data_IF_459314825775
#
_entry.id   IF_459314825775
#
_cell.length_a   1.000
_cell.length_b   1.000
_cell.length_c   1.000
_cell.angle_alpha   90.00
_cell.angle_beta   90.00
_cell.angle_gamma   90.00
#
_symmetry.space_group_name_H-M   'P 1'
#
loop_
_entity.id
_entity.type
_entity.pdbx_description
1 polymer ?
#
# COMPACT_ATOMS: atom_id res chain seq x y z
N UNK A 1 -11.10 13.34 15.20
CA UNK A 1 -11.66 13.01 13.73
C UNK A 1 -13.30 12.71 13.33
N UNK A 2 -13.26 13.23 12.14
CA UNK A 2 -15.21 13.13 11.79
C UNK A 2 -15.16 12.78 10.52
N UNK A 3 -14.85 12.47 10.15
CA UNK A 3 -14.28 12.42 8.56
C UNK A 3 -14.01 11.04 8.34
N UNK A 4 -14.87 9.73 8.09
CA UNK A 4 -14.69 8.61 7.67
C UNK A 4 -13.98 7.83 6.29
N UNK A 5 -13.32 7.24 5.38
CA UNK A 5 -13.34 6.59 4.21
C UNK A 5 -13.81 5.00 4.93
N UNK A 6 -14.42 4.67 4.54
CA UNK A 6 -14.28 2.76 4.21
C UNK A 6 -13.86 2.41 3.00
N UNK A 7 -12.96 1.43 3.31
CA UNK A 7 -12.41 1.13 1.88
C UNK A 7 -12.47 -0.72 2.40
N UNK A 8 -13.79 -1.29 1.34
CA UNK A 8 -13.70 -2.63 2.17
C UNK A 8 -13.73 -3.69 0.34
N UNK A 9 -13.23 -4.76 0.54
CA UNK A 9 -13.28 -5.58 -0.64
C UNK A 9 -14.54 -6.55 -0.38
N UNK A 10 -15.36 -6.50 -1.52
CA UNK A 10 -16.65 -7.47 -1.21
C UNK A 10 -16.82 -8.83 -0.94
N UNK A 11 -15.46 -9.56 -1.63
CA UNK A 11 -15.25 -10.41 -1.34
C UNK A 11 -15.07 -11.09 0.14
N UNK A 12 -14.32 -10.16 0.84
CA UNK A 12 -13.71 -10.38 2.24
C UNK A 12 -14.54 -10.04 3.27
N UNK A 13 -15.51 -9.14 2.94
CA UNK A 13 -16.52 -8.40 4.05
C UNK A 13 -17.96 -8.95 3.53
N UNK A 14 -18.60 -10.64 3.62
CA UNK A 14 -19.42 -11.10 3.39
C UNK A 14 -20.92 -9.99 3.45
N UNK A 15 -21.82 -10.01 2.74
CA UNK A 15 -22.94 -8.73 2.43
C UNK A 15 -22.32 -7.43 3.39
N UNK A 16 -21.24 -6.83 3.32
CA UNK A 16 -20.93 -5.80 3.72
C UNK A 16 -21.07 -5.97 5.37
N UNK A 17 -21.21 -6.81 6.24
CA UNK A 17 -21.85 -6.91 7.26
C UNK A 17 -20.64 -5.49 8.57
N UNK A 18 -19.12 -6.20 8.56
CA UNK A 18 -18.43 -5.19 8.98
C UNK A 18 -18.32 -3.94 8.53
N UNK A 19 -18.52 -3.64 7.67
CA UNK A 19 -18.71 -2.25 6.89
C UNK A 19 -19.84 -1.78 7.71
N UNK A 20 -21.42 -2.63 7.76
CA UNK A 20 -22.33 -1.50 8.26
C UNK A 20 -21.79 -1.08 9.59
N UNK A 21 -21.57 -2.29 10.07
CA UNK A 21 -21.27 -2.34 11.66
C UNK A 21 -20.46 -0.94 12.57
N UNK A 22 -19.20 -0.66 11.31
CA UNK A 22 -18.49 0.52 11.39
C UNK A 22 -19.11 1.60 10.97
N UNK A 23 -20.16 1.63 10.08
CA UNK A 23 -20.54 2.69 9.50
C UNK A 23 -21.68 3.59 10.60
N UNK A 24 -23.14 2.14 10.96
CA UNK A 24 -23.63 2.46 12.53
C UNK A 24 -22.83 2.78 13.47
N UNK A 25 -22.05 2.71 13.97
CA UNK A 25 -21.43 3.00 14.65
C UNK A 25 -20.83 4.13 15.14
N UNK A 26 -19.41 4.42 13.44
CA UNK A 26 -19.60 6.40 13.56
C UNK A 26 -20.55 6.95 13.65
N UNK A 27 -21.26 6.14 12.67
CA UNK A 27 -22.73 7.44 12.39
C UNK A 27 -23.50 7.73 14.04
N UNK A 28 -23.62 6.77 14.86
CA UNK A 28 -24.48 6.89 16.08
C UNK A 28 -23.23 7.93 17.03
N UNK A 29 -22.01 8.32 16.67
CA UNK A 29 -20.82 8.76 17.30
C UNK A 29 -20.94 10.31 16.78
N UNK A 30 -21.69 10.51 15.66
CA UNK A 30 -21.87 11.97 15.15
C UNK A 30 -20.78 12.24 14.01
N UNK A 31 -20.34 11.35 13.63
CA UNK A 31 -19.10 11.06 12.58
C UNK A 31 -20.15 10.99 11.36
N UNK A 32 -19.36 11.24 9.85
CA UNK A 32 -19.51 11.05 8.28
C UNK A 32 -18.56 9.95 8.03
N UNK A 33 -19.44 8.94 7.49
CA UNK A 33 -18.97 8.52 6.38
C UNK A 33 -19.41 8.12 5.37
N UNK A 34 -18.44 7.88 4.46
CA UNK A 34 -18.09 7.68 3.28
C UNK A 34 -17.62 6.07 2.45
N UNK A 35 -18.29 5.83 1.95
CA UNK A 35 -18.15 3.95 1.08
C UNK A 35 -17.27 3.94 0.08
N UNK A 36 -16.03 3.34 -0.12
CA UNK A 36 -15.95 2.98 -1.08
C UNK A 36 -15.11 1.01 -1.20
N UNK A 37 -16.47 0.58 -2.11
CA UNK A 37 -16.36 -0.62 -1.82
C UNK A 37 -15.17 -1.20 -3.36
N UNK A 38 -15.17 -2.27 -3.17
CA UNK A 38 -14.07 -3.04 -4.53
C UNK A 38 -14.93 -4.26 -4.37
N UNK A 39 -14.87 -4.29 -6.30
CA UNK A 39 -15.68 -6.27 -6.69
C UNK A 39 -14.92 -6.94 -6.91
N UNK A 40 -13.58 -6.62 -7.47
CA UNK A 40 -12.51 -7.39 -7.99
C UNK A 40 -11.60 -7.75 -7.18
N UNK A 41 -11.22 -9.01 -7.02
CA UNK A 41 -9.32 -8.95 -6.49
C UNK A 41 -8.41 -8.52 -7.11
N UNK A 42 -7.34 -8.10 -6.19
CA UNK A 42 -5.89 -7.65 -7.03
C UNK A 42 -5.82 -8.02 -8.51
N UNK A 43 -6.19 -9.68 -8.49
CA UNK A 43 -5.22 -10.42 -9.39
C UNK A 43 -5.57 -9.96 -10.96
N UNK A 44 -7.05 -9.52 -10.99
CA UNK A 44 -7.60 -8.61 -12.46
C UNK A 44 -6.74 -7.73 -13.13
N UNK A 45 -6.68 -6.54 -11.65
CA UNK A 45 -5.79 -5.46 -12.05
C UNK A 45 -4.73 -4.94 -12.16
N UNK A 46 -4.08 -6.18 -11.99
CA UNK A 46 -2.08 -6.24 -11.86
C UNK A 46 -1.78 -6.12 -13.31
N UNK A 47 -2.82 -7.06 -14.90
CA UNK A 47 -2.58 -6.89 -16.10
C UNK A 47 -2.85 -6.01 -16.97
N UNK A 48 -3.51 -5.00 -15.97
CA UNK A 48 -3.94 -3.56 -16.92
C UNK A 48 -3.44 -2.84 -16.45
N UNK A 49 -2.40 -2.18 -17.25
CA UNK A 49 -1.45 -0.75 -17.12
C UNK A 49 -3.04 0.06 -17.36
N UNK A 50 -2.77 0.14 -15.78
CA UNK A 50 -4.30 0.56 -15.30
C UNK A 50 -4.17 2.21 -15.22
N UNK A 51 -4.74 2.84 -16.48
CA UNK A 51 -4.88 4.57 -16.84
C UNK A 51 -5.24 5.19 -15.39
N UNK A 52 -4.76 6.10 -15.68
CA UNK A 52 -4.87 6.97 -13.64
C UNK A 52 -6.49 7.16 -13.92
N UNK A 53 -6.86 6.48 -12.88
CA UNK A 53 -8.13 6.78 -12.66
C UNK A 53 -7.83 7.70 -11.77
N UNK A 54 -8.97 8.90 -11.71
CA UNK A 54 -8.87 9.68 -10.48
C UNK A 54 -9.30 9.38 -9.50
N UNK A 55 -8.29 9.28 -8.38
CA UNK A 55 -8.89 8.79 -7.04
C UNK A 55 -10.11 9.53 -6.45
N UNK A 56 -11.31 8.88 -6.46
CA UNK A 56 -12.20 8.97 -6.02
C UNK A 56 -12.15 9.26 -4.47
N UNK A 57 -10.96 9.60 -3.91
CA UNK A 57 -11.22 10.18 -2.78
C UNK A 57 -11.33 10.94 -2.27
N UNK A 58 -12.26 11.62 -1.75
CA UNK A 58 -13.05 13.01 -1.14
C UNK A 58 -11.61 13.56 -0.16
N UNK A 59 -10.95 14.65 -0.55
CA UNK A 59 -10.89 15.42 0.28
C UNK A 59 -10.61 16.31 1.33
N UNK A 60 -11.59 15.96 2.00
CA UNK A 60 -12.37 16.05 3.30
C UNK A 60 -11.99 14.89 4.57
N UNK A 61 -11.52 13.98 3.92
CA UNK A 61 -11.28 12.65 5.27
C UNK A 61 -10.18 12.75 5.75
N UNK A 62 -10.77 12.50 7.03
CA UNK A 62 -9.78 12.50 7.98
C UNK A 62 -9.00 11.15 8.20
N UNK A 63 -9.35 9.84 7.97
CA UNK A 63 -8.89 8.63 7.84
C UNK A 63 -9.72 7.21 7.37
N UNK A 64 -8.87 6.76 6.15
CA UNK A 64 -9.57 5.93 6.03
C UNK A 64 -9.45 4.34 6.50
N UNK A 65 -10.53 3.54 6.96
CA UNK A 65 -10.12 2.13 7.25
C UNK A 65 -10.74 1.44 6.24
N UNK A 66 -9.54 0.64 6.23
CA UNK A 66 -9.42 -0.59 5.40
C UNK A 66 -10.04 -1.91 5.82
N UNK A 67 -11.02 -2.59 5.49
CA UNK A 67 -11.55 -3.45 5.87
C UNK A 67 -10.69 -5.22 4.96
N UNK A 68 -9.80 -5.64 5.24
CA UNK A 68 -9.37 -7.00 4.74
C UNK A 68 -8.13 -7.05 5.47
N UNK A 69 -7.06 -7.74 4.48
CA UNK A 69 -5.60 -8.06 5.17
C UNK A 69 -5.02 -6.73 4.27
N UNK A 70 -3.91 -7.71 4.50
CA UNK A 70 -2.43 -6.76 3.83
C UNK A 70 -2.02 -6.71 2.16
N UNK A 71 -3.01 -7.21 1.58
CA UNK A 71 -3.50 -7.18 -0.12
C UNK A 71 -4.32 -5.62 -0.17
N UNK A 72 -5.40 -5.84 0.88
CA UNK A 72 -6.10 -4.76 0.64
C UNK A 72 -5.85 -3.44 1.16
N UNK A 73 -5.00 -3.12 2.29
CA UNK A 73 -3.84 -2.32 2.60
C UNK A 73 -2.65 -1.94 1.67
N UNK A 74 -2.05 -2.80 0.74
CA UNK A 74 -1.53 -1.92 -0.57
C UNK A 74 -2.32 -1.60 -1.56
N UNK A 75 -3.37 -1.90 -1.54
CA UNK A 75 -4.19 -1.52 -2.79
C UNK A 75 -4.48 0.05 -2.39
N UNK A 76 -5.28 -0.10 -1.33
CA UNK A 76 -5.30 1.29 -0.45
C UNK A 76 -4.33 2.19 -0.73
N UNK A 77 -3.02 1.89 -0.23
CA UNK A 77 -1.83 3.23 -0.29
C UNK A 77 -1.55 3.61 -1.64
N UNK A 78 -1.92 2.48 -2.90
CA UNK A 78 -1.84 2.75 -4.00
C UNK A 78 -2.52 4.17 -4.18
N UNK A 79 -3.94 3.54 -4.29
CA UNK A 79 -5.08 4.80 -4.44
C UNK A 79 -4.66 5.96 -3.49
N UNK A 80 -4.17 5.77 -2.67
CA UNK A 80 -4.01 7.03 -1.77
C UNK A 80 -3.08 8.12 -2.15
N UNK A 81 -1.55 7.52 -2.89
CA UNK A 81 -0.68 8.30 -3.53
C UNK A 81 -0.96 9.56 -3.07
N UNK A 82 -1.79 10.07 -4.12
CA UNK A 82 -1.91 11.60 -4.12
C UNK A 82 -2.77 12.46 -3.06
N UNK A 83 -3.04 11.42 -1.90
CA UNK A 83 -3.57 12.38 -0.66
C UNK A 83 -2.98 11.65 0.55
N UNK A 84 -2.85 12.60 1.37
CA UNK A 84 -2.05 12.36 2.64
C UNK A 84 -3.17 12.21 3.74
N UNK A 85 -3.46 11.18 3.43
CA UNK A 85 -4.83 10.36 4.34
C UNK A 85 -4.21 9.00 5.50
N UNK A 86 -4.21 9.25 6.56
CA UNK A 86 -4.13 8.31 7.21
C UNK A 86 -4.93 7.40 7.17
N UNK A 87 -4.08 5.62 7.19
CA UNK A 87 -4.65 4.67 6.82
C UNK A 87 -4.53 3.31 8.01
N UNK A 88 -5.57 2.66 8.22
CA UNK A 88 -5.54 1.86 9.40
C UNK A 88 -6.07 0.38 8.53
N UNK A 89 -5.80 -0.52 8.84
CA UNK A 89 -6.15 -1.84 8.75
C UNK A 89 -7.36 -2.41 9.79
N UNK A 90 -8.66 -2.92 9.47
CA UNK A 90 -9.45 -4.04 10.73
C UNK A 90 -8.80 -5.13 9.97
N UNK A 91 -8.66 -6.22 10.36
CA UNK A 91 -8.59 -7.42 9.78
C UNK A 91 -10.40 -8.25 9.83
N UNK A 92 -9.91 -8.75 8.74
CA UNK A 92 -11.16 -9.66 8.25
C UNK A 92 -11.09 -11.18 8.71
N UNK A 93 -9.73 -11.57 8.84
CA UNK A 93 -9.55 -13.38 8.56
C UNK A 93 -8.10 -13.18 9.34
N UNK A 94 -7.13 -14.04 7.98
CA UNK A 94 -5.26 -14.24 9.50
C UNK A 94 -5.04 -12.67 9.55
N UNK A 95 -4.17 -12.71 10.47
CA UNK A 95 -3.92 -11.71 10.85
C UNK A 95 -2.00 -11.57 10.00
N UNK A 96 -2.76 -10.61 10.02
CA UNK A 96 -1.54 -9.80 8.55
C UNK A 96 -0.34 -8.89 9.28
N UNK A 97 0.81 -8.35 8.67
CA UNK A 97 1.70 -7.25 9.05
C UNK A 97 1.36 -5.73 9.42
N UNK A 98 -0.31 -5.60 8.53
CA UNK A 98 -0.04 -4.35 8.50
C UNK A 98 -1.98 -3.71 8.52
N UNK A 99 -2.53 -4.88 9.56
CA UNK A 99 -3.92 -4.87 9.82
C UNK A 99 -3.97 -5.01 11.91
N UNK A 100 -4.35 -4.00 12.07
CA UNK A 100 -3.78 -3.89 13.44
C UNK A 100 -5.01 -4.30 14.10
N UNK A 101 -6.46 -3.48 13.72
CA UNK A 101 -7.25 -3.55 14.80
C UNK A 101 -8.27 -5.05 14.22
N UNK A 102 -8.40 -5.53 15.27
CA UNK A 102 -8.93 -7.06 15.23
C UNK A 102 -10.89 -6.58 15.43
N UNK A 103 -11.32 -7.54 15.25
CA UNK A 103 -13.12 -7.60 15.14
C UNK A 103 -13.70 -7.61 16.45
N UNK A 104 -12.57 -7.97 17.68
CA UNK A 104 -12.71 -8.19 19.19
C UNK A 104 -12.78 -6.50 19.78
N UNK A 105 -11.52 -5.97 19.92
CA UNK A 105 -11.31 -4.47 19.31
C UNK A 105 -11.51 -3.52 18.84
N UNK A 106 -13.12 -3.74 18.30
CA UNK A 106 -13.03 -2.75 16.76
C UNK A 106 -13.70 -1.03 17.56
N UNK A 107 -14.75 -1.64 18.24
CA UNK A 107 -15.53 -0.34 18.77
C UNK A 107 -14.18 0.47 19.75
N UNK A 108 -13.39 -0.27 20.85
CA UNK A 108 -12.63 0.96 21.42
C UNK A 108 -11.64 1.54 20.76
N UNK A 109 -11.10 0.70 19.24
CA UNK A 109 -10.67 1.57 18.63
C UNK A 109 -10.90 2.45 18.15
N UNK A 110 -12.28 2.62 17.21
CA UNK A 110 -12.90 3.61 16.73
C UNK A 110 -13.14 4.85 17.68
N UNK A 111 -13.42 4.04 18.78
CA UNK A 111 -13.26 5.18 19.98
C UNK A 111 -12.22 6.44 20.29
N UNK A 112 -11.11 5.46 19.98
CA UNK A 112 -9.52 6.17 19.97
C UNK A 112 -9.23 6.95 18.91
N UNK A 113 -9.88 6.51 17.34
CA UNK A 113 -9.92 6.99 16.60
C UNK A 113 -10.57 8.46 16.56
N UNK A 114 -12.20 8.44 17.01
CA UNK A 114 -12.50 9.69 17.26
C UNK A 114 -11.98 10.56 18.36
N UNK A 115 -11.36 10.35 19.45
CA UNK A 115 -10.85 10.97 20.29
C UNK A 115 -9.55 11.52 20.05
N UNK A 116 -8.85 11.14 18.82
CA UNK A 116 -7.25 11.44 18.45
C UNK A 116 -6.17 11.04 19.02
N UNK A 117 -6.63 9.87 19.67
CA UNK A 117 -5.67 8.77 20.69
C UNK A 117 -5.23 7.75 19.75
N UNK A 118 -4.14 7.86 19.18
CA UNK A 118 -3.33 7.12 18.52
C UNK A 118 -2.26 7.92 17.76
N UNK A 119 -0.92 6.96 17.19
CA UNK A 119 0.53 7.23 16.91
C UNK A 119 0.03 7.24 15.28
N UNK A 120 0.69 7.96 14.33
CA UNK A 120 0.91 8.15 13.33
C UNK A 120 1.89 8.18 12.80
N UNK A 121 2.30 6.81 12.17
CA UNK A 121 3.60 6.58 11.57
C UNK A 121 3.71 6.60 10.09
N UNK A 122 4.90 7.09 9.60
CA UNK A 122 5.06 7.27 8.31
C UNK A 122 5.91 6.23 7.10
N UNK A 123 5.11 6.16 6.71
CA UNK A 123 5.83 5.03 5.95
C UNK A 123 6.27 5.66 4.33
N UNK A 124 7.39 4.78 3.84
CA UNK A 124 7.97 5.19 2.91
C UNK A 124 7.24 4.35 1.56
N UNK A 125 6.99 4.99 0.07
CA UNK A 125 6.65 4.46 -0.87
C UNK A 125 7.56 4.60 -1.76
N UNK A 126 7.49 3.41 -3.01
CA UNK A 126 8.35 3.72 -4.08
C UNK A 126 7.36 4.21 -5.13
N UNK A 127 8.25 5.36 -5.75
CA UNK A 127 7.26 5.77 -7.44
C UNK A 127 8.58 4.95 -8.45
N UNK A 128 7.95 3.82 -9.43
CA UNK A 128 8.31 3.43 -10.63
C UNK A 128 7.72 3.77 -11.40
N UNK A 129 8.89 3.96 -12.76
CA UNK A 129 8.67 4.14 -13.99
C UNK A 129 9.45 4.03 -14.86
N UNK A 130 8.37 2.73 -16.02
CA UNK A 130 8.49 2.34 -16.66
C UNK A 130 8.91 3.03 -18.11
N UNK A 131 9.97 3.32 -19.06
CA UNK A 131 10.10 3.76 -20.30
C UNK A 131 10.56 2.68 -21.42
N UNK A 132 9.08 2.62 -22.30
CA UNK A 132 9.58 2.01 -23.26
C UNK A 132 10.20 2.10 -24.77
N UNK A 133 11.10 0.95 -25.21
CA UNK A 133 11.72 1.58 -26.74
C UNK A 133 10.84 2.35 -27.69
N UNK A 134 9.31 2.23 -27.43
CA UNK A 134 8.17 2.48 -28.23
C UNK A 134 7.96 3.68 -27.91
N UNK A 135 8.09 4.10 -27.45
CA UNK A 135 7.98 5.92 -26.37
C UNK A 135 6.64 5.74 -25.48
N UNK A 136 6.26 4.06 -25.13
CA UNK A 136 5.32 4.34 -23.82
C UNK A 136 5.73 4.26 -22.78
N UNK A 137 5.13 4.97 -21.91
CA UNK A 137 5.80 5.49 -20.27
C UNK A 137 4.70 4.58 -19.48
N UNK A 138 4.47 4.03 -18.69
CA UNK A 138 4.37 3.70 -17.26
C UNK A 138 4.63 4.02 -15.91
N UNK A 139 3.74 4.46 -15.04
CA UNK A 139 4.38 4.94 -13.85
C UNK A 139 3.19 3.97 -12.70
N UNK A 140 3.93 3.50 -11.67
CA UNK A 140 3.64 3.29 -10.58
C UNK A 140 3.96 2.99 -9.18
N UNK A 141 3.06 2.72 -8.43
CA UNK A 141 3.67 3.07 -7.18
C UNK A 141 3.26 1.83 -5.87
N UNK A 142 4.98 1.76 -5.07
CA UNK A 142 4.19 0.72 -3.91
C UNK A 142 4.77 0.99 -2.92
N UNK A 143 3.92 0.16 -2.18
CA UNK A 143 4.27 0.42 -0.11
C UNK A 143 5.45 -0.90 0.10
N UNK A 144 5.20 -1.66 -0.69
CA UNK A 144 6.32 -2.85 -0.15
C UNK A 144 7.43 -3.07 -1.24
N UNK A 145 7.33 -3.30 -3.06
CA UNK A 145 8.36 -3.14 -3.66
C UNK A 145 7.78 -3.40 -5.00
N UNK A 146 8.76 -3.10 -5.86
CA UNK A 146 8.81 -3.10 -7.60
C UNK A 146 9.60 -4.14 -7.86
N UNK A 147 9.17 -4.88 -8.51
CA UNK A 147 9.98 -6.26 -8.82
C UNK A 147 9.63 -6.26 -10.71
N UNK A 148 11.28 -6.55 -11.07
CA UNK A 148 10.90 -6.97 -12.29
C UNK A 148 11.89 -8.02 -12.28
N UNK A 149 11.10 -8.69 -13.47
CA UNK A 149 11.02 -10.08 -14.07
C UNK A 149 11.01 -10.61 -14.98
N UNK A 150 11.74 -11.60 -15.62
CA UNK A 150 11.84 -11.92 -16.97
C UNK A 150 10.38 -12.38 -17.36
N UNK A 151 10.43 -12.30 -18.65
CA UNK A 151 8.37 -13.20 -18.65
C UNK A 151 8.81 -14.15 -20.00
N UNK A 152 7.80 -14.95 -19.99
CA UNK A 152 8.02 -16.34 -20.32
C UNK A 152 9.08 -16.80 -20.69
N UNK A 153 10.26 -16.71 -20.85
CA UNK A 153 11.60 -17.51 -21.37
C UNK A 153 12.45 -17.92 -20.26
N UNK A 154 12.51 -19.06 -20.26
CA UNK A 154 13.87 -19.85 -19.18
C UNK A 154 15.19 -19.11 -19.57
N UNK A 155 14.84 -17.75 -20.55
CA UNK A 155 16.21 -16.94 -20.19
C UNK A 155 16.54 -15.83 -18.92
N UNK A 156 17.70 -15.91 -18.66
CA UNK A 156 18.21 -14.92 -17.68
C UNK A 156 18.19 -13.42 -18.28
N UNK A 157 17.71 -12.77 -17.80
CA UNK A 157 17.91 -11.16 -18.30
C UNK A 157 19.18 -10.75 -17.85
N UNK A 158 19.21 -9.46 -18.46
CA UNK A 158 21.00 -8.61 -18.50
C UNK A 158 20.13 -7.06 -17.93
N UNK A 159 20.71 -7.10 -17.28
CA UNK A 159 20.48 -5.23 -16.84
C UNK A 159 21.85 -4.67 -16.26
N UNK A 160 21.88 -3.10 -16.75
CA UNK A 160 22.53 -1.92 -15.51
C UNK A 160 21.49 -1.17 -14.58
N UNK A 161 22.28 -1.00 -13.32
CA UNK A 161 21.70 -0.81 -12.37
C UNK A 161 22.71 0.59 -12.12
N UNK A 162 21.73 1.57 -12.02
CA UNK A 162 22.16 3.08 -12.38
C UNK A 162 21.99 3.75 -10.80
N UNK A 163 22.56 4.52 -9.91
CA UNK A 163 22.28 5.21 -8.48
C UNK A 163 22.86 6.26 -8.85
N UNK A 164 21.72 7.15 -8.88
CA UNK A 164 21.83 8.65 -8.97
C UNK A 164 23.06 8.97 -10.82
N UNK A 165 22.58 8.70 -11.81
CA UNK A 165 23.75 8.45 -13.15
C UNK A 165 24.69 7.92 -13.30
N UNK A 166 25.07 7.34 -12.01
CA UNK A 166 26.01 6.54 -11.60
C UNK A 166 26.14 5.04 -11.83
N UNK A 167 26.67 4.31 -12.86
CA UNK A 167 26.88 3.04 -12.91
C UNK A 167 26.80 2.10 -11.81
N UNK A 168 26.00 1.54 -11.05
CA UNK A 168 26.57 0.43 -9.86
C UNK A 168 26.64 -0.61 -10.31
N UNK A 169 26.43 -1.45 -11.15
CA UNK A 169 26.72 -2.65 -11.46
C UNK A 169 26.28 -3.34 -12.80
N UNK A 170 26.59 -4.23 -13.47
CA UNK A 170 25.80 -5.25 -14.45
C UNK A 170 25.48 -6.21 -13.60
N UNK A 171 24.04 -6.74 -14.32
CA UNK A 171 23.98 -8.11 -13.86
C UNK A 171 23.49 -9.26 -14.66
N UNK A 172 23.18 -10.12 -14.60
CA UNK A 172 22.36 -11.38 -14.93
C UNK A 172 21.45 -12.34 -13.84
N UNK A 173 20.39 -12.08 -14.02
CA UNK A 173 19.68 -12.66 -13.31
C UNK A 173 18.18 -12.83 -13.53
N UNK A 174 17.13 -13.76 -12.80
CA UNK A 174 16.08 -13.92 -13.20
C UNK A 174 15.08 -12.80 -13.28
N UNK A 175 15.46 -11.68 -11.99
CA UNK A 175 15.15 -10.18 -11.89
C UNK A 175 15.52 -9.54 -11.14
N UNK A 176 15.01 -8.64 -10.69
CA UNK A 176 15.63 -7.61 -9.41
C UNK A 176 14.12 -7.06 -8.49
N UNK A 177 14.23 -6.96 -7.47
CA UNK A 177 13.55 -6.58 -6.59
C UNK A 177 14.14 -5.16 -5.61
N UNK A 178 13.62 -3.80 -5.98
CA UNK A 178 13.38 -2.93 -5.50
C UNK A 178 12.21 -3.01 -4.13
N UNK A 179 12.32 -2.58 -2.78
CA UNK A 179 12.15 -3.14 -1.77
C UNK A 179 12.49 -1.62 -0.80
N UNK A 180 10.71 -1.34 -0.27
CA UNK A 180 10.98 -0.13 1.31
C UNK A 180 11.16 -1.04 2.32
N UNK A 181 11.41 -0.49 3.75
CA UNK A 181 11.39 -1.26 4.82
C UNK A 181 10.05 -1.43 4.77
N UNK A 182 9.18 -1.23 4.99
CA UNK A 182 7.28 -2.06 5.15
C UNK A 182 7.67 -3.28 4.16
N UNK A 183 8.40 -3.32 2.96
CA UNK A 183 8.04 -4.54 1.86
C UNK A 183 9.06 -5.56 2.29
N UNK A 184 10.33 -4.85 2.71
CA UNK A 184 11.56 -6.07 3.31
C UNK A 184 10.97 -7.74 3.65
N UNK A 185 9.90 -7.12 4.89
CA UNK A 185 9.30 -8.50 5.11
C UNK A 185 8.42 -9.72 4.42
N UNK A 186 8.10 -9.15 3.61
CA UNK A 186 7.18 -9.82 2.39
C UNK A 186 8.32 -10.26 1.04
N UNK A 187 8.16 -9.86 0.02
CA UNK A 187 9.05 -11.13 -1.18
C UNK A 187 10.43 -10.59 -1.32
N UNK A 188 10.93 -9.83 -0.58
CA UNK A 188 12.50 -9.25 -0.52
C UNK A 188 12.74 -10.27 0.74
N UNK A 189 12.10 -10.44 1.43
CA UNK A 189 12.86 -11.45 2.46
C UNK A 189 12.47 -13.07 2.01
N UNK A 190 11.91 -13.62 1.39
CA UNK A 190 11.19 -14.81 0.39
C UNK A 190 12.60 -15.42 -0.44
N UNK A 191 13.34 -14.23 -1.02
CA UNK A 191 13.91 -13.89 -1.92
C UNK A 191 15.52 -14.05 -1.90
N UNK A 192 15.32 -14.15 -0.15
CA UNK A 192 16.96 -13.58 0.90
C UNK A 192 17.28 -12.51 1.07
N UNK A 193 16.86 -11.44 0.82
CA UNK A 193 17.01 -9.54 0.94
C UNK A 193 16.98 -9.90 2.62
N UNK A 194 17.38 -8.31 2.85
CA UNK A 194 17.43 -8.27 4.05
C UNK A 194 16.67 -7.68 4.83
N UNK A 195 16.06 -7.83 5.79
CA UNK A 195 15.51 -6.89 7.13
C UNK A 195 16.11 -5.39 6.75
N UNK A 196 14.90 -4.52 6.31
CA UNK A 196 15.18 -3.36 6.80
C UNK A 196 14.29 -2.71 7.46
N UNK A 197 14.74 -1.87 8.52
CA UNK A 197 13.83 -0.89 9.80
C UNK A 197 13.94 0.19 9.40
N UNK A 198 12.97 0.65 9.71
CA UNK A 198 12.50 2.61 8.76
C UNK A 198 13.33 3.44 9.22
N UNK A 199 13.70 3.72 10.80
CA UNK A 199 14.78 4.72 10.94
C UNK A 199 16.19 4.40 11.14
N UNK A 200 16.84 3.25 10.72
CA UNK A 200 18.02 2.71 10.91
C UNK A 200 18.83 3.13 9.56
N UNK A 201 18.36 2.74 8.23
CA UNK A 201 19.17 2.51 6.77
C UNK A 201 18.91 3.90 6.58
N UNK A 202 17.87 4.70 6.53
CA UNK A 202 17.48 5.63 6.56
C UNK A 202 18.39 7.73 6.37
N UNK A 203 19.21 6.90 7.96
CA UNK A 203 20.00 8.24 8.73
C UNK A 203 21.19 8.26 7.90
N UNK A 204 21.86 7.35 7.06
CA UNK A 204 23.13 7.93 6.16
C UNK A 204 23.01 8.72 5.55
N UNK A 205 21.82 9.58 4.69
CA UNK A 205 21.84 10.63 4.14
C UNK A 205 20.90 11.78 4.47
N UNK A 206 21.12 12.32 5.57
CA UNK A 206 20.15 13.64 6.09
C UNK A 206 20.10 14.71 4.84
N UNK A 207 20.14 14.20 3.25
CA UNK A 207 20.28 15.26 2.05
C UNK A 207 18.30 14.78 2.33
N UNK A 208 17.65 16.49 1.80
CA UNK A 208 16.33 16.11 1.64
C UNK A 208 16.35 16.34 -0.02
N UNK A 209 17.26 15.06 -0.35
CA UNK A 209 16.88 14.83 -1.77
C UNK A 209 16.45 13.17 -2.22
N UNK A 210 14.75 12.74 -2.40
CA UNK A 210 15.03 11.96 -2.76
C UNK A 210 15.79 11.02 -3.03
N UNK A 211 15.82 9.45 -2.78
CA UNK A 211 16.40 8.27 -3.10
C UNK A 211 15.27 7.38 -4.18
N UNK A 212 15.77 7.84 -5.33
CA UNK A 212 15.38 7.28 -6.32
C UNK A 212 15.60 5.65 -6.67
#
# INVERSE_FOLDING_TARGET
>A
MKHFLIYTNKHKDQELATTKRIQNYLETKGCTVKLKVKESDWKEEADSVAEEEATDIPLDVDCMIVLGGDGTMLQAARETKKILVPIIGVNLGTVGYMTEIELSGLEESLDRLIRDDFKKERRMMLNGKVCCADGTVSEGWALNDIVISRSGSLQIIEFNIYVNGQLLNHYKADGMIVTTPTGSTGYNLSAGGPLAVSYTHLRAHETSQDLV
#
